data_IF_901326379910
#
_entry.id   IF_901326379910
#
_cell.length_a   1.000
_cell.length_b   1.000
_cell.length_c   1.000
_cell.angle_alpha   90.00
_cell.angle_beta   90.00
_cell.angle_gamma   90.00
#
_symmetry.space_group_name_H-M   'P 1'
#
loop_
_entity.id
_entity.type
_entity.pdbx_description
1 polymer ?
#
# COMPACT_ATOMS: atom_id res chain seq x y z
N UNK A 1 9.74 11.62 -3.09
CA UNK A 1 10.47 11.99 -4.23
C UNK A 1 11.04 13.68 -3.75
N UNK A 2 10.05 14.25 -3.90
CA UNK A 2 10.87 15.80 -3.07
C UNK A 2 11.94 15.78 -2.17
N UNK A 3 11.72 15.51 -1.56
CA UNK A 3 12.57 14.97 -0.02
C UNK A 3 14.00 14.27 -0.17
N UNK A 4 13.96 12.74 -1.07
CA UNK A 4 14.77 11.75 -1.62
C UNK A 4 15.83 12.73 -2.50
N UNK A 5 15.24 13.91 -3.46
CA UNK A 5 16.08 14.74 -4.53
C UNK A 5 16.67 15.69 -3.37
N UNK A 6 16.15 15.86 -2.57
CA UNK A 6 16.98 17.13 -1.95
C UNK A 6 17.69 17.31 -1.03
N UNK A 7 17.82 15.69 -0.28
CA UNK A 7 18.73 15.33 0.92
C UNK A 7 19.67 14.45 0.08
N UNK A 8 18.93 13.33 -0.91
CA UNK A 8 20.06 12.13 -1.27
C UNK A 8 20.74 12.30 -2.42
N UNK A 9 20.18 13.54 -3.16
CA UNK A 9 20.10 13.44 -4.85
C UNK A 9 19.52 13.22 -5.25
N UNK A 10 19.57 13.53 -7.03
CA UNK A 10 18.65 13.42 -8.48
C UNK A 10 18.63 12.43 -8.60
N UNK A 11 19.89 11.28 -8.54
CA UNK A 11 20.08 9.56 -9.00
C UNK A 11 19.64 9.19 -7.88
N UNK A 12 19.37 9.44 -6.56
CA UNK A 12 18.33 8.29 -5.49
C UNK A 12 17.36 8.64 -5.65
N UNK A 13 16.68 9.81 -6.24
CA UNK A 13 15.51 10.01 -6.65
C UNK A 13 15.25 9.55 -8.07
N UNK A 14 15.83 9.49 -9.12
CA UNK A 14 16.10 9.02 -10.23
C UNK A 14 14.90 7.13 -10.31
N UNK A 15 16.23 6.50 -9.24
CA UNK A 15 15.98 5.32 -9.22
C UNK A 15 14.65 5.31 -8.04
N UNK A 16 14.48 5.96 -7.40
CA UNK A 16 13.39 5.25 -6.90
C UNK A 16 12.61 5.89 -7.52
N UNK A 17 12.25 6.88 -8.33
CA UNK A 17 11.14 7.13 -9.28
C UNK A 17 11.01 6.07 -10.28
N UNK A 18 11.88 5.65 -11.09
CA UNK A 18 12.04 4.56 -11.83
C UNK A 18 11.15 3.41 -11.10
N UNK A 19 11.69 2.66 -10.14
CA UNK A 19 11.24 1.41 -9.33
C UNK A 19 9.75 1.88 -9.15
N UNK A 20 8.86 3.07 -8.59
CA UNK A 20 8.08 3.04 -7.74
C UNK A 20 6.93 3.04 -9.52
N UNK A 21 7.66 3.80 -10.35
CA UNK A 21 6.80 3.96 -11.29
C UNK A 21 6.39 2.59 -12.55
N UNK A 22 7.31 1.70 -12.21
CA UNK A 22 7.55 0.42 -13.07
C UNK A 22 6.40 -0.40 -12.05
N UNK A 23 6.31 -0.49 -10.94
CA UNK A 23 5.57 -1.58 -9.79
C UNK A 23 4.49 -0.91 -9.75
N UNK A 24 4.21 0.39 -9.49
CA UNK A 24 2.92 0.70 -9.24
C UNK A 24 1.54 0.89 -10.31
N UNK A 25 2.24 0.73 -11.75
CA UNK A 25 1.20 1.09 -12.53
C UNK A 25 0.46 -0.12 -13.25
N UNK A 26 0.98 -1.59 -13.24
CA UNK A 26 0.10 -2.35 -13.40
C UNK A 26 -0.78 -2.71 -12.06
N UNK A 27 -0.05 -2.54 -10.49
CA UNK A 27 -0.51 -2.99 -9.93
C UNK A 27 -1.91 -1.80 -9.54
N UNK A 28 -1.53 -0.74 -10.22
CA UNK A 28 -3.08 0.46 -10.40
C UNK A 28 -4.37 -0.28 -10.95
N UNK A 29 -4.11 -0.43 -11.85
CA UNK A 29 -5.23 -1.15 -12.71
C UNK A 29 -6.08 -2.12 -12.11
N UNK A 30 -5.32 -2.84 -11.32
CA UNK A 30 -5.95 -4.27 -10.73
C UNK A 30 -6.51 -3.46 -9.33
N UNK A 31 -5.78 -2.76 -8.80
CA UNK A 31 -6.18 -2.33 -7.64
C UNK A 31 -7.75 -1.12 -7.92
N UNK A 32 -7.62 -0.31 -9.12
CA UNK A 32 -8.61 0.43 -9.02
C UNK A 32 -9.97 -0.64 -9.57
N UNK A 33 -9.82 -1.35 -10.22
CA UNK A 33 -10.88 -2.24 -10.87
C UNK A 33 -11.52 -3.07 -9.84
N UNK A 34 -10.64 -3.57 -8.60
CA UNK A 34 -11.28 -3.91 -7.66
C UNK A 34 -11.73 -3.44 -6.32
N UNK A 35 -11.60 -1.95 -6.19
CA UNK A 35 -11.65 -1.00 -5.68
C UNK A 35 -13.41 -0.78 -5.90
N UNK A 36 -13.46 -0.91 -7.63
CA UNK A 36 -15.28 0.25 -7.85
C UNK A 36 -15.62 -1.24 -7.51
N UNK A 37 -15.69 -2.60 -7.88
CA UNK A 37 -16.36 -3.47 -7.80
C UNK A 37 -16.27 -3.93 -6.05
N UNK A 38 -15.46 -3.74 -5.10
CA UNK A 38 -15.47 -3.75 -3.89
C UNK A 38 -16.87 -2.41 -3.34
N UNK A 39 -16.48 -1.10 -3.77
CA UNK A 39 -17.54 -0.41 -3.33
C UNK A 39 -18.71 -0.87 -3.59
N UNK A 40 -19.29 -1.18 -4.52
CA UNK A 40 -20.62 -1.80 -4.84
C UNK A 40 -20.96 -2.54 -3.93
N UNK A 41 -20.31 -3.88 -4.09
CA UNK A 41 -20.93 -5.02 -3.15
C UNK A 41 -20.79 -4.66 -1.46
N UNK A 42 -20.06 -3.71 -1.07
CA UNK A 42 -19.80 -3.41 0.25
C UNK A 42 -20.88 -2.21 0.87
N UNK A 43 -21.17 -1.56 -0.46
CA UNK A 43 -22.61 -0.69 0.08
C UNK A 43 -23.91 -1.34 0.25
N UNK A 44 -24.00 -2.50 -1.03
CA UNK A 44 -25.24 -3.22 -0.82
C UNK A 44 -25.07 -4.30 0.62
N UNK A 45 -24.40 -4.73 0.89
CA UNK A 45 -23.91 -5.80 2.15
C UNK A 45 -24.44 -4.93 3.20
N UNK A 46 -23.92 -3.84 3.37
CA UNK A 46 -24.15 -2.78 4.30
C UNK A 46 -25.43 -1.98 4.51
N UNK A 47 -26.11 -1.99 3.02
CA UNK A 47 -27.29 -1.46 3.27
C UNK A 47 -28.36 -2.52 4.12
N UNK A 48 -27.85 -3.52 3.36
CA UNK A 48 -29.14 -4.73 4.16
C UNK A 48 -28.75 -5.29 5.54
N UNK A 49 -27.19 -5.00 5.32
CA UNK A 49 -27.12 -6.01 7.48
C UNK A 49 -26.84 -5.23 8.17
N UNK A 50 -26.19 -3.76 7.53
CA UNK A 50 -25.62 -2.68 8.76
C UNK A 50 -24.06 -3.04 8.64
N UNK A 51 -23.38 -4.19 8.34
CA UNK A 51 -22.04 -4.36 7.98
C UNK A 51 -21.53 -5.12 6.54
N UNK A 52 -20.48 -4.58 6.20
CA UNK A 52 -19.87 -5.45 5.20
C UNK A 52 -18.89 -6.17 5.15
N UNK A 53 -18.45 -7.07 5.88
CA UNK A 53 -17.53 -8.65 6.38
C UNK A 53 -17.70 -9.51 5.59
N UNK A 54 -18.57 -9.87 4.49
CA UNK A 54 -18.46 -10.36 3.85
C UNK A 54 -17.86 -10.13 2.18
N UNK A 55 -18.31 -9.04 1.93
CA UNK A 55 -17.36 -8.47 0.63
C UNK A 55 -16.29 -8.00 0.99
N UNK A 56 -15.77 -7.46 2.59
CA UNK A 56 -14.50 -6.85 2.57
C UNK A 56 -13.47 -8.44 2.56
N UNK A 57 -13.71 -9.50 3.06
CA UNK A 57 -13.10 -10.43 3.47
C UNK A 57 -12.81 -11.12 1.97
N UNK A 58 -14.04 -11.29 0.59
CA UNK A 58 -13.62 -11.82 -0.11
C UNK A 58 -12.67 -10.81 -1.01
N UNK A 59 -12.93 -9.57 -1.07
CA UNK A 59 -11.71 -8.80 -1.87
C UNK A 59 -10.26 -9.15 -1.08
N UNK A 60 -10.40 -9.02 0.18
CA UNK A 60 -8.96 -8.74 0.75
C UNK A 60 -8.65 -10.24 0.53
N UNK A 61 -8.89 -11.22 0.31
CA UNK A 61 -8.65 -12.67 -0.27
C UNK A 61 -8.42 -12.83 -1.55
N UNK A 62 -9.27 -12.30 -2.44
CA UNK A 62 -8.66 -12.60 -3.91
C UNK A 62 -7.38 -11.50 -4.08
N UNK A 63 -7.11 -10.18 -3.68
CA UNK A 63 -5.86 -9.30 -3.92
C UNK A 63 -5.17 -10.01 -3.35
N UNK A 64 -4.96 -10.46 -2.17
CA UNK A 64 -3.92 -11.18 -1.41
C UNK A 64 -3.34 -12.06 -2.26
N UNK A 65 -4.44 -13.37 -2.65
CA UNK A 65 -3.61 -14.58 -3.80
C UNK A 65 -3.15 -13.32 -4.77
N UNK A 66 -3.58 -12.55 -5.64
CA UNK A 66 -3.64 -11.92 -6.71
C UNK A 66 -2.12 -10.87 -6.67
N UNK A 67 -1.77 -10.65 -5.27
CA UNK A 67 -0.58 -9.74 -4.55
C UNK A 67 0.38 -10.41 -4.58
N UNK A 68 0.25 -11.76 -4.07
CA UNK A 68 1.53 -12.76 -3.19
C UNK A 68 2.71 -12.82 -4.62
N UNK A 69 2.34 -13.88 -5.40
CA UNK A 69 3.68 -13.96 -6.56
C UNK A 69 4.04 -12.46 -7.23
N UNK A 70 3.70 -11.71 -7.49
CA UNK A 70 4.02 -10.85 -7.68
C UNK A 70 5.02 -10.35 -6.60
N UNK A 71 4.61 -10.30 -6.09
CA UNK A 71 5.88 -9.94 -4.76
C UNK A 71 6.52 -10.68 -3.80
N UNK A 72 6.01 -11.82 -4.24
CA UNK A 72 7.39 -12.57 -4.22
C UNK A 72 8.72 -12.21 -4.61
N UNK A 73 8.41 -12.46 -6.38
CA UNK A 73 9.12 -12.20 -7.29
C UNK A 73 9.60 -10.93 -7.57
N UNK A 74 9.05 -10.07 -6.76
CA UNK A 74 10.02 -8.91 -6.78
C UNK A 74 10.88 -8.60 -5.66
N UNK A 75 10.47 -9.57 -4.40
CA UNK A 75 11.63 -9.68 -3.29
C UNK A 75 12.60 -10.11 -3.53
N UNK A 76 12.57 -11.49 -4.48
CA UNK A 76 13.43 -12.60 -4.51
C UNK A 76 14.36 -11.83 -5.99
N UNK A 77 13.68 -11.40 -7.10
CA UNK A 77 14.21 -11.10 -8.03
C UNK A 77 14.60 -10.07 -8.33
N UNK A 78 14.07 -9.15 -7.72
CA UNK A 78 13.76 -7.83 -7.99
C UNK A 78 15.41 -6.88 -8.86
N UNK A 79 16.00 -7.39 -8.00
CA UNK A 79 17.40 -6.86 -9.05
C UNK A 79 17.32 -7.33 -10.66
N UNK A 80 17.73 -8.72 -10.64
CA UNK A 80 17.97 -9.62 -11.76
C UNK A 80 17.00 -8.95 -12.74
N UNK A 81 15.48 -8.91 -12.18
CA UNK A 81 14.56 -8.77 -12.52
C UNK A 81 14.62 -7.40 -13.67
N UNK A 82 14.93 -6.27 -13.26
CA UNK A 82 15.19 -4.71 -13.42
C UNK A 82 16.36 -4.58 -14.08
N UNK A 83 17.81 -5.23 -14.25
CA UNK A 83 18.78 -5.66 -15.16
C UNK A 83 18.47 -6.29 -16.33
N UNK A 84 17.55 -7.36 -16.46
CA UNK A 84 17.08 -7.74 -18.02
C UNK A 84 16.43 -7.28 -18.16
N UNK A 85 15.18 -6.24 -17.97
CA UNK A 85 14.21 -5.81 -18.41
C UNK A 85 14.75 -4.40 -18.84
N UNK A 86 15.18 -4.05 -18.65
CA UNK A 86 15.71 -2.61 -18.48
C UNK A 86 17.57 -2.05 -18.58
N UNK A 87 18.19 -3.11 -18.41
CA UNK A 87 19.31 -2.95 -18.50
C UNK A 87 20.38 -2.93 -17.07
N UNK A 88 21.44 -3.29 -16.90
CA UNK A 88 22.68 -3.32 -15.75
C UNK A 88 22.34 -1.74 -15.24
N UNK A 89 22.52 -0.82 -15.40
CA UNK A 89 22.49 0.56 -14.99
C UNK A 89 20.97 0.72 -13.78
N UNK A 90 19.91 -0.39 -14.16
CA UNK A 90 19.04 -0.07 -13.44
C UNK A 90 18.38 -1.60 -12.41
N UNK A 91 20.04 -2.01 -12.22
CA UNK A 91 19.53 -2.99 -11.32
C UNK A 91 19.66 -2.79 -9.90
N UNK A 92 20.53 -1.49 -9.36
CA UNK A 92 20.10 -0.62 -8.26
C UNK A 92 18.41 -0.03 -7.80
N UNK A 93 17.92 0.16 -9.15
CA UNK A 93 16.53 0.77 -8.74
C UNK A 93 15.63 -1.01 -8.57
N UNK A 94 16.11 -2.08 -8.79
CA UNK A 94 15.80 -3.62 -8.63
C UNK A 94 15.97 -3.63 -6.93
N UNK A 95 16.74 -3.57 -6.60
CA UNK A 95 17.31 -2.99 -5.29
C UNK A 95 15.95 -2.49 -4.30
N UNK A 96 15.65 -1.09 -4.78
CA UNK A 96 14.94 -0.50 -4.26
C UNK A 96 13.51 -1.12 -4.28
N UNK A 97 12.98 -1.44 -5.78
CA UNK A 97 12.16 -2.55 -5.39
C UNK A 97 12.10 -3.59 -5.02
N UNK A 98 12.65 -4.69 -4.29
CA UNK A 98 13.04 -5.63 -3.68
C UNK A 98 12.76 -4.56 -1.95
N UNK A 99 13.48 -4.02 -1.81
CA UNK A 99 13.03 -3.20 -0.35
C UNK A 99 11.51 -3.16 -0.28
N UNK A 100 11.03 -2.66 -1.11
CA UNK A 100 9.43 -2.01 -0.98
C UNK A 100 8.97 -3.05 -1.43
N UNK A 101 8.91 -4.81 -1.92
CA UNK A 101 7.96 -5.41 -2.34
C UNK A 101 7.15 -5.91 -1.15
N UNK A 102 7.56 -6.03 0.05
CA UNK A 102 6.59 -6.59 1.47
C UNK A 102 5.71 -5.26 1.58
N UNK A 103 5.69 -3.90 1.47
CA UNK A 103 5.11 -2.68 1.51
C UNK A 103 3.80 -2.73 0.34
N UNK A 104 4.47 -3.13 -0.93
CA UNK A 104 3.61 -2.82 -2.22
C UNK A 104 2.30 -4.35 -1.79
N UNK A 105 3.48 -4.85 -1.32
CA UNK A 105 1.95 -6.17 -1.15
C UNK A 105 1.06 -5.94 -0.38
N UNK A 106 0.97 -5.53 0.57
CA UNK A 106 -0.07 -5.05 1.76
C UNK A 106 -0.80 -3.92 1.49
N UNK A 107 -0.39 -2.93 0.67
CA UNK A 107 -0.81 -1.73 0.15
C UNK A 107 -1.36 -2.29 -1.00
N UNK A 108 -1.35 -3.23 -1.60
CA UNK A 108 -1.92 -3.80 -2.48
C UNK A 108 -3.41 -4.26 -2.69
N UNK A 109 -3.59 -4.32 -1.86
CA UNK A 109 -5.37 -4.81 -0.96
C UNK A 109 -5.71 -3.79 -0.37
N UNK A 110 -5.04 -3.17 1.03
CA UNK A 110 -5.30 -2.49 1.82
C UNK A 110 -5.78 -1.17 1.17
N UNK A 111 -5.40 -0.58 0.32
CA UNK A 111 -5.42 0.70 -0.46
C UNK A 111 -6.86 0.74 -1.21
N UNK A 112 -7.66 -0.65 -1.69
CA UNK A 112 -8.90 -0.18 -2.14
C UNK A 112 -10.16 -0.71 -0.94
N UNK A 113 -9.62 -1.27 -0.10
CA UNK A 113 -10.29 -1.75 0.98
C UNK A 113 -10.22 -0.16 1.80
N UNK A 114 -9.74 0.76 2.00
CA UNK A 114 -9.94 1.62 2.46
C UNK A 114 -11.15 2.37 2.34
N UNK A 115 -12.02 2.26 1.29
CA UNK A 115 -13.63 2.69 1.32
C UNK A 115 -14.45 2.28 2.29
N UNK A 116 -14.25 0.79 2.72
CA UNK A 116 -14.48 0.09 4.31
C UNK A 116 -15.19 1.87 4.80
N UNK A 117 -14.54 2.76 5.18
CA UNK A 117 -14.52 4.08 6.27
C UNK A 117 -15.42 4.50 5.51
N UNK A 118 -15.63 5.19 4.82
CA UNK A 118 -16.36 5.60 3.70
C UNK A 118 -17.97 5.57 3.75
N UNK A 119 -18.08 4.19 3.48
CA UNK A 119 -19.49 2.95 3.61
C UNK A 119 -19.94 3.09 5.09
N UNK A 120 -19.04 2.69 5.64
CA UNK A 120 -19.14 2.72 7.49
C UNK A 120 -19.41 4.20 8.07
N UNK A 121 -19.19 5.57 7.16
CA UNK A 121 -19.26 6.90 7.94
C UNK A 121 -18.47 6.55 9.23
N UNK A 122 -17.27 6.29 9.17
CA UNK A 122 -16.02 6.66 9.59
C UNK A 122 -14.61 7.17 9.43
N UNK A 123 -15.11 8.02 8.10
CA UNK A 123 -13.86 8.63 7.41
C UNK A 123 -12.96 9.41 8.19
N UNK A 124 -12.89 9.42 9.08
CA UNK A 124 -12.25 10.17 10.61
C UNK A 124 -10.66 9.84 10.46
N UNK A 125 -11.09 7.96 10.67
CA UNK A 125 -10.15 7.12 10.90
C UNK A 125 -9.05 7.28 9.96
N UNK A 126 -9.83 7.30 8.54
CA UNK A 126 -8.48 7.14 7.31
C UNK A 126 -7.88 8.50 7.55
N UNK A 127 -8.47 9.71 7.90
CA UNK A 127 -7.76 11.11 7.98
C UNK A 127 -7.02 10.85 9.10
N UNK A 128 -6.82 10.21 10.44
CA UNK A 128 -5.89 10.46 11.35
C UNK A 128 -4.59 8.93 10.51
N UNK A 129 -5.12 8.60 10.34
CA UNK A 129 -3.94 7.00 9.27
C UNK A 129 -3.48 7.68 8.34
N UNK A 130 -4.44 8.84 7.39
CA UNK A 130 -2.94 9.78 6.40
C UNK A 130 -2.10 10.46 7.18
N UNK A 131 -2.76 11.09 8.24
CA UNK A 131 -1.18 11.97 8.98
C UNK A 131 -0.27 10.90 9.72
N UNK A 132 -1.05 9.60 10.01
CA UNK A 132 0.32 9.63 10.31
C UNK A 132 1.33 8.43 9.33
N UNK A 133 0.56 8.33 8.22
CA UNK A 133 1.80 8.03 6.88
C UNK A 133 1.92 9.48 7.15
N UNK A 134 2.09 10.78 6.48
CA UNK A 134 2.71 11.65 6.69
C UNK A 134 3.80 12.18 7.42
N UNK A 135 3.69 11.55 8.82
CA UNK A 135 4.23 11.45 9.82
C UNK A 135 5.41 10.52 9.48
N UNK A 136 5.52 9.62 9.27
CA UNK A 136 6.26 8.69 9.46
C UNK A 136 7.02 8.77 7.59
N UNK A 137 6.29 9.06 6.99
CA UNK A 137 6.94 10.12 5.53
C UNK A 137 8.36 11.06 6.06
N UNK A 138 7.86 11.85 6.80
CA UNK A 138 9.07 12.64 7.32
C UNK A 138 10.38 12.31 8.19
N UNK A 139 9.05 11.59 8.94
CA UNK A 139 10.61 11.27 9.64
C UNK A 139 11.61 9.97 9.03
N UNK A 140 11.23 9.09 8.33
CA UNK A 140 12.17 7.97 7.65
C UNK A 140 13.15 9.12 6.61
N UNK A 141 12.45 9.84 5.96
CA UNK A 141 13.59 11.06 5.34
C UNK A 141 14.35 12.21 5.59
N UNK A 142 14.13 11.86 6.98
CA UNK A 142 15.00 13.24 7.55
C UNK A 142 16.04 12.61 8.69
N UNK A 143 16.00 11.49 9.51
CA UNK A 143 16.58 10.95 10.48
C UNK A 143 17.62 10.08 9.62
N UNK A 144 17.59 9.34 8.81
CA UNK A 144 18.95 8.17 7.89
C UNK A 144 19.48 9.77 6.95
N UNK A 145 21.13 8.92 7.50
CA UNK A 145 21.90 9.86 6.33
C UNK A 145 22.27 8.94 5.28
N UNK A 146 21.83 7.70 5.39
CA UNK A 146 21.94 7.34 3.73
C UNK A 146 20.60 7.09 3.12
N UNK A 147 20.34 7.24 2.29
CA UNK A 147 19.05 6.80 0.97
C UNK A 147 18.35 5.12 1.06
N UNK A 148 19.47 4.20 0.85
CA UNK A 148 19.11 2.97 1.47
C UNK A 148 18.73 2.80 2.41
N UNK A 149 19.31 3.06 4.17
CA UNK A 149 18.51 3.12 4.72
C UNK A 149 17.34 4.01 5.44
N UNK A 150 17.36 5.30 5.04
CA UNK A 150 15.78 5.91 4.45
C UNK A 150 14.63 4.75 3.80
N UNK A 151 14.93 4.48 2.70
CA UNK A 151 14.05 3.35 2.02
C UNK A 151 13.34 2.33 3.13
N UNK A 152 14.80 1.41 3.24
CA UNK A 152 14.02 0.37 4.77
C UNK A 152 13.69 0.66 5.65
N UNK A 153 13.46 2.03 6.11
CA UNK A 153 12.90 2.33 7.49
C UNK A 153 11.57 3.31 7.40
N UNK A 154 11.64 3.38 5.32
CA UNK A 154 10.18 3.65 4.78
C UNK A 154 9.34 2.91 4.69
N UNK A 155 10.19 1.80 4.49
CA UNK A 155 9.43 0.45 3.83
C UNK A 155 8.90 -0.10 5.01
N UNK A 156 9.31 -0.48 5.82
CA UNK A 156 9.10 -1.05 7.18
C UNK A 156 8.00 -0.34 7.96
N UNK A 157 8.15 1.17 8.19
CA UNK A 157 7.30 1.66 8.89
C UNK A 157 6.13 2.21 8.02
N UNK A 158 6.24 1.88 6.81
CA UNK A 158 4.40 2.20 6.10
C UNK A 158 3.83 0.82 6.24
N UNK A 159 4.56 -0.21 6.14
CA UNK A 159 4.33 -1.77 6.06
C UNK A 159 2.99 -1.92 7.34
N UNK A 160 4.09 -1.79 8.87
CA UNK A 160 3.77 -1.71 9.94
C UNK A 160 2.52 -0.60 10.01
N UNK A 161 2.34 0.39 9.55
CA UNK A 161 0.70 1.54 9.50
C UNK A 161 0.09 0.50 8.33
N UNK A 162 0.45 0.33 7.36
CA UNK A 162 -0.64 -0.91 6.86
C UNK A 162 -1.10 -1.86 7.37
N UNK A 163 -0.18 -2.53 7.78
CA UNK A 163 -0.86 -3.71 8.47
C UNK A 163 -2.09 -3.53 9.93
N UNK A 164 -1.78 -2.38 10.56
CA UNK A 164 -3.05 -1.79 11.06
C UNK A 164 -4.02 -0.88 10.53
N UNK A 165 -3.89 -0.56 9.68
CA UNK A 165 -4.99 0.06 8.65
C UNK A 165 -5.84 -1.07 8.52
N UNK A 166 -5.17 -2.14 7.78
CA UNK A 166 -6.24 -3.74 7.82
C UNK A 166 -6.71 -4.10 8.74
N UNK A 167 -6.20 -4.37 10.24
CA UNK A 167 -7.10 -4.48 11.17
C UNK A 167 -8.37 -3.80 11.55
N UNK A 168 -7.84 -2.15 11.28
CA UNK A 168 -8.80 -1.03 11.48
C UNK A 168 -9.87 -0.96 10.46
N UNK A 169 -9.75 -1.59 9.29
CA UNK A 169 -10.65 -1.93 7.78
C UNK A 169 -11.66 -2.95 8.49
N UNK A 170 -11.01 -4.31 8.86
CA UNK A 170 -11.65 -4.90 9.33
C UNK A 170 -12.78 -5.12 10.31
N UNK A 171 -12.44 -4.50 11.61
CA UNK A 171 -12.99 -3.93 12.75
C UNK A 171 -14.21 -3.23 11.98
N UNK A 172 -14.10 -2.07 11.45
CA UNK A 172 -15.28 -0.98 10.87
C UNK A 172 -15.80 -2.05 10.01
N UNK A 173 -15.67 -2.81 9.35
CA UNK A 173 -15.88 -3.50 8.51
C UNK A 173 -17.57 -4.52 9.02
N UNK A 174 -17.24 -4.89 10.61
CA UNK A 174 -18.21 -5.15 11.33
C UNK A 174 -19.25 -4.88 11.98
N UNK A 175 -19.56 -3.42 11.21
CA UNK A 175 -20.76 -2.24 11.53
C UNK A 175 -20.42 -2.19 13.27
N UNK A 176 -20.75 -0.54 13.21
CA UNK A 176 -21.41 -0.28 14.74
C UNK A 176 -22.32 -0.82 14.96
N UNK A 177 -22.42 -1.77 16.11
CA UNK A 177 -23.42 -1.74 16.74
C UNK A 177 -24.92 -0.74 16.96
N UNK A 178 -25.41 -0.64 16.03
CA UNK A 178 -26.22 0.32 16.45
C UNK A 178 -26.86 0.45 18.04
N UNK A 179 -26.63 1.03 18.43
CA UNK A 179 -27.03 1.35 19.96
C UNK A 179 -28.71 2.11 19.57
N UNK A 180 -29.99 1.23 19.61
CA UNK A 180 -30.91 1.72 19.72
C UNK A 180 -30.60 2.92 20.61
N UNK A 181 -31.32 3.95 20.26
CA UNK A 181 -32.01 5.46 20.55
C UNK A 181 -33.09 4.87 21.59
#
# INVERSE_FOLDING_TARGET
LLLTGTRFGEHAAGLLGTAWRTISAPMSIISTSAQDVFKNRAAEEFNRTGQCRGAYKQTLRLLAILGVFPSLVLFFWGPELFALVFGEPLREAGEIARIFAPLLFIRFFASPLGYTFLIVRQAKIDLYWQIGLLAVSIATFTLPSEAMSAFRWFSAGYAALYVVYVLLQWRAAGGQQVRPS
#
